data_IF_244836080391
#
_entry.id   IF_244836080391
#
_cell.length_a   1.000
_cell.length_b   1.000
_cell.length_c   1.000
_cell.angle_alpha   90.00
_cell.angle_beta   90.00
_cell.angle_gamma   90.00
#
_symmetry.space_group_name_H-M   'P 1'
#
loop_
_entity.id
_entity.type
_entity.pdbx_description
1 polymer ?
#
# COMPACT_ATOMS: atom_id res chain seq x y z
N UNK A 1 -4.90 -45.39 -23.14
CA UNK A 1 -4.15 -44.89 -24.03
C UNK A 1 -4.06 -43.41 -24.05
N UNK A 2 -3.64 -42.74 -22.77
CA UNK A 2 -3.97 -41.07 -22.90
C UNK A 2 -2.93 -40.70 -23.19
N UNK A 3 -3.26 -39.91 -24.78
CA UNK A 3 -2.17 -38.70 -25.02
C UNK A 3 -1.77 -37.92 -24.32
N UNK A 4 -0.57 -37.54 -23.79
CA UNK A 4 0.15 -36.12 -23.08
C UNK A 4 0.39 -35.45 -24.09
N UNK A 5 -0.45 -34.46 -24.23
CA UNK A 5 -0.02 -33.05 -25.05
C UNK A 5 1.08 -31.76 -24.43
N UNK A 6 2.10 -31.62 -24.63
CA UNK A 6 2.75 -30.50 -23.92
C UNK A 6 2.27 -29.51 -24.31
N UNK A 7 2.10 -28.08 -23.39
CA UNK A 7 1.80 -27.02 -23.53
C UNK A 7 2.97 -26.12 -23.72
N UNK A 8 3.10 -26.13 -25.23
CA UNK A 8 4.48 -25.17 -25.50
C UNK A 8 4.35 -24.06 -24.73
N UNK A 9 4.75 -23.53 -23.77
CA UNK A 9 5.47 -22.40 -23.89
C UNK A 9 5.49 -21.07 -24.50
N UNK A 10 4.94 -20.92 -25.91
CA UNK A 10 5.80 -20.06 -26.57
C UNK A 10 5.42 -18.65 -25.83
N UNK A 11 7.05 -18.32 -26.46
CA UNK A 11 7.77 -17.03 -25.35
C UNK A 11 6.88 -15.68 -26.50
N UNK A 12 6.05 -15.35 -25.95
CA UNK A 12 5.42 -14.43 -26.03
C UNK A 12 6.30 -13.40 -25.52
N UNK A 13 6.82 -12.70 -26.51
CA UNK A 13 7.87 -11.03 -26.57
C UNK A 13 6.59 -10.12 -26.97
N UNK A 14 6.12 -9.81 -25.48
CA UNK A 14 5.02 -8.96 -25.67
C UNK A 14 5.62 -7.62 -26.19
N UNK A 15 4.39 -7.19 -27.61
CA UNK A 15 4.85 -5.70 -28.14
C UNK A 15 5.19 -4.85 -27.29
N UNK A 16 5.10 -4.74 -26.32
CA UNK A 16 5.70 -3.71 -25.43
C UNK A 16 7.32 -3.54 -25.41
N UNK A 17 8.14 -4.79 -25.11
CA UNK A 17 9.23 -5.03 -25.17
C UNK A 17 10.13 -3.98 -26.34
N UNK A 18 9.62 -3.82 -27.04
CA UNK A 18 9.91 -3.25 -28.45
C UNK A 18 10.04 -1.52 -28.39
N UNK A 19 8.66 -1.06 -27.84
CA UNK A 19 8.66 0.06 -27.46
C UNK A 19 9.79 1.25 -26.81
N UNK A 20 9.80 0.80 -25.78
CA UNK A 20 10.86 1.33 -24.89
C UNK A 20 11.74 0.06 -23.93
N UNK A 21 13.27 0.47 -23.54
CA UNK A 21 13.34 -0.18 -22.42
C UNK A 21 12.55 -0.21 -21.01
N UNK A 22 12.19 -1.43 -20.36
CA UNK A 22 10.99 -0.87 -18.89
C UNK A 22 11.89 -0.47 -17.62
N UNK A 23 11.93 0.64 -18.01
CA UNK A 23 12.67 1.37 -16.73
C UNK A 23 11.99 1.14 -15.89
N UNK A 24 10.98 1.56 -15.11
CA UNK A 24 10.53 1.35 -13.97
C UNK A 24 8.71 0.60 -13.99
N UNK A 25 8.13 0.02 -13.00
CA UNK A 25 7.50 -0.39 -12.68
C UNK A 25 6.53 0.07 -11.36
N UNK A 26 5.68 1.02 -11.29
CA UNK A 26 4.42 1.68 -10.60
C UNK A 26 3.54 0.27 -9.88
N UNK A 27 3.93 -0.63 -8.93
CA UNK A 27 2.95 -1.05 -8.32
C UNK A 27 1.63 -0.42 -6.96
N UNK A 28 0.40 -0.41 -6.86
CA UNK A 28 -0.16 -0.04 -5.88
C UNK A 28 -0.10 -0.82 -4.97
N UNK A 29 0.15 -0.29 -4.05
CA UNK A 29 0.84 -1.02 -2.54
C UNK A 29 -0.40 -1.72 -1.99
N UNK A 30 -1.43 -0.48 -1.74
CA UNK A 30 -2.90 -1.37 -1.59
C UNK A 30 -3.58 -1.97 -2.05
N UNK A 31 -3.63 -3.02 -1.13
CA UNK A 31 -4.49 -4.51 -2.19
C UNK A 31 -3.98 -4.96 -3.53
N UNK A 32 -2.60 -4.41 -3.62
CA UNK A 32 -2.00 -5.03 -4.86
C UNK A 32 -0.51 -5.87 -4.72
N UNK A 33 0.17 -4.87 -3.75
CA UNK A 33 1.35 -5.99 -3.31
C UNK A 33 1.26 -6.67 -1.94
N UNK A 34 0.62 -5.74 -1.19
CA UNK A 34 0.54 -6.13 0.26
C UNK A 34 -0.88 -6.05 1.12
N UNK A 35 -1.48 -6.41 1.83
CA UNK A 35 -2.52 -6.24 2.84
C UNK A 35 -2.11 -5.18 3.55
N UNK A 36 -2.24 -4.33 3.14
CA UNK A 36 -2.06 -2.71 4.10
C UNK A 36 -2.77 -2.46 4.90
N UNK A 37 -4.18 -3.17 5.20
CA UNK A 37 -5.06 -2.72 6.31
C UNK A 37 -5.02 -3.05 7.37
N UNK A 38 -4.27 -3.78 8.13
CA UNK A 38 -3.48 -3.80 9.24
C UNK A 38 -2.84 -2.35 9.84
N UNK A 39 -1.90 -2.13 8.64
CA UNK A 39 -1.53 -0.69 8.75
C UNK A 39 -1.89 0.78 8.68
N UNK A 40 -2.72 -0.01 7.73
CA UNK A 40 -4.10 1.48 8.28
C UNK A 40 -4.54 2.05 8.76
N UNK A 41 -5.57 0.46 10.03
CA UNK A 41 -5.87 0.32 10.88
C UNK A 41 -4.69 0.76 12.11
N UNK A 42 -3.93 0.35 12.05
CA UNK A 42 -2.44 1.39 13.29
C UNK A 42 -2.61 2.81 12.83
N UNK A 43 -2.56 3.11 11.62
CA UNK A 43 -2.74 5.12 11.48
C UNK A 43 -3.67 5.53 12.26
N UNK A 44 -5.09 4.87 11.92
CA UNK A 44 -6.40 5.14 12.26
C UNK A 44 -6.36 5.19 13.87
N UNK A 45 -5.90 4.25 14.32
CA UNK A 45 -5.97 4.01 16.07
C UNK A 45 -5.23 4.75 16.66
N UNK A 46 -3.96 5.29 16.08
CA UNK A 46 -2.97 6.16 16.77
C UNK A 46 -3.26 7.66 16.36
N UNK A 47 -3.78 8.00 15.66
CA UNK A 47 -4.67 9.26 15.44
C UNK A 47 -6.11 10.19 15.80
N UNK A 48 -6.80 8.49 15.40
CA UNK A 48 -8.16 9.12 15.98
C UNK A 48 -8.28 9.38 17.45
N UNK A 49 -7.49 8.99 18.32
CA UNK A 49 -7.61 9.68 19.78
C UNK A 49 -6.91 11.06 19.83
N UNK A 50 -6.12 11.59 19.03
CA UNK A 50 -5.35 13.33 18.99
C UNK A 50 -6.55 14.18 18.64
N UNK A 51 -7.72 13.59 18.00
CA UNK A 51 -8.54 14.37 17.90
C UNK A 51 -9.76 14.73 18.77
N UNK A 52 -9.86 13.44 19.67
CA UNK A 52 -10.73 13.38 20.89
C UNK A 52 -11.97 12.71 20.24
N UNK A 53 -11.94 12.09 19.13
CA UNK A 53 -12.52 11.14 18.29
C UNK A 53 -12.72 9.76 19.62
N UNK A 54 -14.26 9.16 19.87
CA UNK A 54 -14.77 8.15 20.55
C UNK A 54 -14.04 8.29 22.13
N UNK A 55 -13.88 10.02 22.26
CA UNK A 55 -13.44 10.57 24.28
C UNK A 55 -12.04 10.48 24.26
N UNK A 56 -11.64 10.34 22.72
CA UNK A 56 -9.70 9.71 22.92
C UNK A 56 -9.62 8.59 23.00
N UNK A 57 -10.61 7.72 23.46
CA UNK A 57 -10.05 6.15 23.13
C UNK A 57 -10.39 5.43 22.01
N UNK A 58 -9.22 4.76 21.55
CA UNK A 58 -8.34 4.26 20.36
C UNK A 58 -9.28 3.47 20.06
N UNK A 59 -9.85 3.46 18.59
CA UNK A 59 -11.01 2.33 17.69
C UNK A 59 -9.95 1.24 18.03
N UNK A 60 -11.15 -0.14 18.07
CA UNK A 60 -10.98 -1.50 17.69
C UNK A 60 -11.52 -1.63 16.21
N UNK A 61 -10.55 -3.16 16.04
CA UNK A 61 -10.75 -3.75 14.37
C UNK A 61 -12.07 -3.75 13.83
N UNK A 62 -13.12 -3.93 14.93
CA UNK A 62 -14.45 -4.35 14.07
C UNK A 62 -14.90 -2.74 13.89
N UNK A 63 -14.42 -1.82 14.24
CA UNK A 63 -14.71 -0.29 13.85
C UNK A 63 -14.00 0.00 12.57
N UNK A 64 -13.07 -0.58 12.29
CA UNK A 64 -12.27 -0.16 11.42
C UNK A 64 -13.05 -1.00 10.13
N UNK A 65 -13.15 -2.12 10.39
CA UNK A 65 -13.45 -3.04 9.27
C UNK A 65 -14.72 -2.65 8.46
N UNK A 66 -15.71 -2.34 9.93
CA UNK A 66 -17.62 -1.81 9.17
C UNK A 66 -16.71 -0.32 8.65
N UNK A 67 -16.58 0.32 9.42
CA UNK A 67 -16.91 1.83 8.72
C UNK A 67 -15.73 2.83 7.78
N UNK A 68 -14.42 1.86 7.93
CA UNK A 68 -13.12 2.77 7.61
C UNK A 68 -12.49 2.22 5.95
N UNK A 69 -12.61 0.30 6.40
CA UNK A 69 -11.80 -0.55 5.14
C UNK A 69 -12.53 0.13 4.25
N UNK A 70 -11.97 0.17 3.36
CA UNK A 70 -12.08 0.08 1.39
C UNK A 70 -12.73 1.21 1.77
N UNK A 71 -12.61 2.28 2.35
CA UNK A 71 -13.80 3.83 1.93
C UNK A 71 -12.41 4.97 1.50
N UNK A 72 -12.97 5.77 0.84
CA UNK A 72 -11.67 6.76 0.28
C UNK A 72 -11.17 8.06 1.43
N UNK A 73 -10.50 8.46 1.27
CA UNK A 73 -9.51 9.86 1.99
C UNK A 73 -11.10 10.67 2.05
N UNK A 74 -11.70 10.90 1.11
CA UNK A 74 -12.47 12.09 1.02
C UNK A 74 -13.74 11.76 1.76
N UNK A 75 -14.24 10.43 1.87
CA UNK A 75 -15.57 10.19 2.08
C UNK A 75 -15.01 9.97 4.05
N UNK A 76 -13.92 9.71 4.58
CA UNK A 76 -13.23 9.48 5.77
C UNK A 76 -13.12 10.91 6.46
N UNK A 77 -12.69 11.90 5.48
CA UNK A 77 -12.35 13.29 5.79
C UNK A 77 -13.78 13.82 6.36
N UNK A 78 -15.37 13.55 5.40
CA UNK A 78 -16.27 14.61 5.70
C UNK A 78 -17.13 13.30 6.74
N UNK A 79 -16.36 12.13 6.97
CA UNK A 79 -17.31 11.49 8.70
C UNK A 79 -16.35 11.84 9.78
N UNK A 80 -15.21 11.97 9.94
CA UNK A 80 -14.91 12.76 11.01
C UNK A 80 -14.74 14.08 11.22
N UNK A 81 -14.92 14.58 10.23
CA UNK A 81 -14.94 16.00 10.39
C UNK A 81 -16.71 16.90 9.29
N UNK A 82 -17.51 16.67 9.85
CA UNK A 82 -18.61 16.70 8.89
C UNK A 82 -18.77 18.15 9.19
N UNK A 83 -18.63 19.32 9.32
CA UNK A 83 -18.34 20.72 10.00
C UNK A 83 -17.34 21.19 9.16
N UNK A 84 -16.27 20.32 9.28
CA UNK A 84 -14.67 20.84 8.69
C UNK A 84 -14.29 20.53 7.85
N UNK A 85 -14.11 19.97 6.82
CA UNK A 85 -14.13 19.03 5.71
C UNK A 85 -12.67 19.64 5.18
N UNK A 86 -12.06 20.86 5.42
CA UNK A 86 -10.38 21.42 4.88
C UNK A 86 -9.62 20.81 5.87
N UNK A 87 -10.09 20.95 7.41
CA UNK A 87 -9.57 20.13 8.48
C UNK A 87 -9.78 18.75 8.01
N UNK A 88 -10.35 17.74 7.91
CA UNK A 88 -10.72 16.48 7.44
C UNK A 88 -9.34 16.26 6.54
N UNK A 89 -9.99 16.69 5.51
CA UNK A 89 -8.74 16.59 4.50
C UNK A 89 -6.81 17.07 4.63
N UNK A 90 -6.74 17.78 5.50
CA UNK A 90 -5.62 18.06 6.45
C UNK A 90 -5.34 16.83 7.03
N UNK A 91 -6.04 15.77 7.74
CA UNK A 91 -5.98 14.82 8.56
C UNK A 91 -5.60 13.23 7.49
N UNK A 92 -6.62 13.49 6.86
CA UNK A 92 -6.18 12.18 5.78
C UNK A 92 -5.03 12.45 5.28
N UNK A 93 -4.41 13.76 5.13
CA UNK A 93 -2.85 13.40 4.44
C UNK A 93 -1.80 13.15 5.64
N UNK A 94 -2.10 13.96 7.11
CA UNK A 94 -1.28 13.51 7.95
C UNK A 94 -1.33 12.01 8.05
N UNK A 95 -2.45 11.19 8.23
CA UNK A 95 -3.03 9.52 7.98
C UNK A 95 -2.20 9.34 7.20
N UNK A 96 -2.03 9.63 5.81
CA UNK A 96 -0.82 8.83 4.91
C UNK A 96 0.71 9.04 5.49
N UNK A 97 0.76 9.83 6.06
CA UNK A 97 2.46 10.26 6.52
C UNK A 97 2.43 9.48 7.64
N UNK A 98 1.66 9.12 8.68
CA UNK A 98 1.31 8.32 9.34
C UNK A 98 1.55 6.85 8.96
N UNK A 99 0.50 6.34 8.06
CA UNK A 99 1.00 5.14 7.25
C UNK A 99 2.57 4.66 6.79
N UNK A 100 2.61 5.51 6.03
CA UNK A 100 4.20 5.82 5.32
C UNK A 100 4.86 5.33 6.31
N UNK A 101 5.37 6.25 8.02
CA UNK A 101 6.42 6.17 8.71
C UNK A 101 5.82 4.48 9.12
N UNK A 102 4.53 3.71 8.66
CA UNK A 102 4.55 2.30 10.43
C UNK A 102 4.75 1.21 8.96
N UNK A 103 4.82 1.49 7.70
CA UNK A 103 5.07 1.07 6.53
C UNK A 103 6.42 0.63 6.77
N UNK A 104 7.50 1.93 6.84
CA UNK A 104 8.81 1.85 6.38
C UNK A 104 9.38 1.50 7.45
N UNK A 105 8.72 1.01 8.52
CA UNK A 105 9.42 0.05 10.34
C UNK A 105 9.08 -1.05 10.09
N UNK A 106 7.82 -1.32 9.18
CA UNK A 106 7.85 -2.73 9.13
C UNK A 106 8.65 -3.67 8.04
N UNK A 107 8.65 -2.85 6.83
CA UNK A 107 9.73 -2.98 6.04
C UNK A 107 11.37 -3.11 6.36
N UNK A 108 11.83 -2.50 7.47
CA UNK A 108 13.42 -2.30 8.03
C UNK A 108 13.63 -3.35 9.35
N UNK A 109 12.38 -4.18 9.67
CA UNK A 109 12.61 -5.25 10.58
C UNK A 109 11.85 -6.24 10.04
N UNK A 110 11.89 -6.48 9.03
CA UNK A 110 11.53 -7.93 8.49
C UNK A 110 10.71 -8.48 8.89
N UNK A 111 9.69 -8.28 9.30
CA UNK A 111 8.81 -9.25 10.19
C UNK A 111 7.74 -9.86 9.32
N UNK A 112 7.63 -10.90 8.77
CA UNK A 112 6.21 -11.82 8.77
C UNK A 112 5.24 -11.54 7.81
N UNK A 113 5.32 -11.76 6.44
CA UNK A 113 4.66 -11.74 5.44
C UNK A 113 5.62 -11.38 3.89
N UNK A 114 6.50 -10.63 4.22
CA UNK A 114 7.23 -10.15 2.89
C UNK A 114 8.47 -11.30 2.59
N UNK A 115 7.85 -11.97 1.98
CA UNK A 115 9.04 -12.62 1.01
C UNK A 115 9.51 -11.76 -0.07
N UNK A 116 9.51 -10.22 0.46
CA UNK A 116 10.60 -9.45 -1.10
C UNK A 116 12.00 -9.96 -0.95
N UNK A 117 12.51 -10.89 0.01
CA UNK A 117 13.68 -10.91 0.16
C UNK A 117 14.49 -11.75 -1.61
N UNK A 118 13.67 -12.21 -2.12
CA UNK A 118 13.74 -12.60 -3.91
C UNK A 118 14.35 -11.52 -4.81
N UNK A 119 13.30 -10.47 -4.47
CA UNK A 119 13.15 -9.43 -4.94
C UNK A 119 14.09 -7.83 -5.12
N UNK A 120 14.42 -7.31 -3.36
CA UNK A 120 15.11 -6.32 -3.31
C UNK A 120 16.51 -6.93 -2.83
N UNK A 121 16.89 -8.12 -2.42
CA UNK A 121 18.49 -8.65 -2.68
C UNK A 121 19.61 -8.72 -3.39
N UNK A 122 18.78 -9.34 -4.49
CA UNK A 122 20.11 -9.14 -6.28
C UNK A 122 19.77 -8.45 -7.10
N UNK A 123 19.26 -7.06 -7.09
CA UNK A 123 19.28 -5.68 -8.11
C UNK A 123 19.60 -4.80 -7.36
N UNK A 124 20.34 -3.64 -7.63
CA UNK A 124 20.36 -2.30 -7.67
C UNK A 124 19.39 -1.79 -8.22
N UNK A 125 18.33 -1.81 -7.26
CA UNK A 125 16.73 -1.27 -7.21
C UNK A 125 16.28 -0.16 -6.54
N UNK A 126 16.29 0.90 -6.47
CA UNK A 126 15.83 1.90 -5.67
C UNK A 126 14.17 1.63 -5.36
N UNK A 127 13.46 1.72 -4.51
CA UNK A 127 12.02 1.72 -3.74
C UNK A 127 11.31 2.59 -3.33
N UNK A 128 10.72 3.66 -4.40
CA UNK A 128 10.40 5.07 -3.85
C UNK A 128 8.80 4.74 -3.32
N UNK A 129 8.54 5.18 -2.33
CA UNK A 129 6.76 5.12 -2.12
C UNK A 129 6.17 6.36 -2.07
N UNK A 130 4.90 6.67 -2.66
CA UNK A 130 4.20 8.00 -2.97
C UNK A 130 2.36 7.44 -2.60
N UNK A 131 1.88 8.03 -1.39
CA UNK A 131 0.74 7.29 -0.84
C UNK A 131 0.75 5.90 -0.26
N UNK A 132 -0.16 5.07 -1.25
CA UNK A 132 -0.31 4.22 -1.72
C UNK A 132 0.24 3.03 -2.37
N UNK A 133 1.39 4.02 -3.09
CA UNK A 133 2.24 3.97 -3.95
C UNK A 133 3.56 3.47 -4.03
N UNK A 134 4.50 2.49 -4.41
CA UNK A 134 5.53 1.98 -4.72
C UNK A 134 5.88 1.53 -5.80
N UNK A 135 7.31 2.72 -6.40
CA UNK A 135 8.00 2.50 -7.44
C UNK A 135 8.66 2.16 -7.52
N UNK A 136 9.21 0.64 -8.41
CA UNK A 136 10.72 -0.37 -8.42
C UNK A 136 11.65 0.53 -9.44
N UNK A 137 12.53 1.13 -9.51
CA UNK A 137 13.29 2.03 -10.76
C UNK A 137 14.07 0.53 -10.97
N UNK A 138 14.14 0.35 -11.52
CA UNK A 138 15.33 -0.65 -12.25
C UNK A 138 16.72 0.67 -12.52
N UNK A 139 17.57 0.56 -12.19
CA UNK A 139 19.09 1.18 -12.36
C UNK A 139 19.98 -0.22 -13.15
N UNK A 140 19.76 -0.66 -14.41
CA UNK A 140 21.09 -1.61 -15.21
C UNK A 140 20.45 -1.66 -16.68
N UNK A 141 20.51 -0.84 -17.79
CA UNK A 141 21.21 -1.43 -18.78
C UNK A 141 22.88 -1.96 -18.82
#
# INVERSE_FOLDING_TARGET
MLTYYPFDCASSTSPLSKLAPLEAILFDIDGMLCDSDPINYQAYREMLPEIDFNGGVPIMEEFYAEFISGKHNEDMATFFFPHDHRRGLKFTAEKEAMFRRILFQELKLGCGSWDAGGWFSNRKSGAFANGSKVCISYQGF
#
